data_IF_778196822266
#
_entry.id   IF_778196822266
#
_cell.length_a   1.000
_cell.length_b   1.000
_cell.length_c   1.000
_cell.angle_alpha   90.00
_cell.angle_beta   90.00
_cell.angle_gamma   90.00
#
_symmetry.space_group_name_H-M   'P 1'
#
loop_
_entity.id
_entity.type
_entity.pdbx_description
1 polymer ?
#
# COMPACT_ATOMS: atom_id res chain seq x y z
N UNK A 1 18.40 16.40 18.35
CA UNK A 1 17.89 16.04 17.01
C UNK A 1 16.57 15.83 16.97
N UNK A 2 15.85 16.81 16.25
CA UNK A 2 14.09 17.12 16.30
C UNK A 2 13.64 16.10 15.59
N UNK A 3 12.79 15.09 16.90
CA UNK A 3 12.42 13.68 15.35
C UNK A 3 11.34 13.97 14.79
N UNK A 4 11.69 14.58 13.67
CA UNK A 4 10.83 14.98 12.31
C UNK A 4 10.02 13.97 11.64
N UNK A 5 10.29 12.79 12.19
CA UNK A 5 9.15 12.15 11.14
C UNK A 5 7.79 11.28 11.39
N UNK A 6 7.49 11.61 12.89
CA UNK A 6 6.14 11.39 13.52
C UNK A 6 4.94 12.78 13.17
N UNK A 7 4.02 12.74 12.54
CA UNK A 7 2.97 13.61 12.72
C UNK A 7 2.11 13.06 13.78
N UNK A 8 1.76 14.30 14.51
CA UNK A 8 0.58 13.61 15.84
C UNK A 8 -0.76 13.91 14.79
N UNK A 9 -1.58 13.11 14.87
CA UNK A 9 -2.96 13.42 14.21
C UNK A 9 -3.70 12.54 15.13
N UNK A 10 -4.73 13.68 15.40
CA UNK A 10 -6.44 13.39 16.45
C UNK A 10 -7.63 13.25 15.39
N UNK A 11 -8.48 12.13 16.23
CA UNK A 11 -8.95 11.53 14.97
C UNK A 11 -10.47 11.51 15.82
N UNK A 12 -11.66 11.32 15.45
CA UNK A 12 -12.89 10.91 16.04
C UNK A 12 -13.44 9.91 15.69
N UNK A 13 -13.78 8.61 16.40
CA UNK A 13 -13.91 7.41 16.12
C UNK A 13 -15.42 7.21 17.20
N UNK A 14 -16.63 6.27 16.63
CA UNK A 14 -17.83 5.94 17.10
C UNK A 14 -16.82 5.46 18.75
N UNK A 15 -17.93 5.54 19.59
CA UNK A 15 -17.60 4.98 21.00
C UNK A 15 -17.21 3.27 21.10
N UNK A 16 -18.36 2.51 20.55
CA UNK A 16 -18.23 0.91 19.84
C UNK A 16 -16.50 0.38 19.23
N UNK A 17 -16.28 1.69 18.04
CA UNK A 17 -15.34 1.24 17.25
C UNK A 17 -13.89 1.33 18.44
N UNK A 18 -13.81 2.48 19.33
CA UNK A 18 -12.86 2.38 20.20
C UNK A 18 -12.56 1.43 21.11
N UNK A 19 -13.81 1.04 21.48
CA UNK A 19 -14.13 -0.14 22.93
C UNK A 19 -13.53 -0.95 22.35
N UNK A 20 -13.93 -1.83 21.00
CA UNK A 20 -13.58 -3.02 20.15
C UNK A 20 -11.75 -2.88 19.93
N UNK A 21 -11.64 -1.48 19.43
CA UNK A 21 -10.27 -1.19 19.44
C UNK A 21 -9.43 -1.47 20.22
N UNK A 22 -9.79 -1.25 21.20
CA UNK A 22 -8.92 -1.48 22.48
C UNK A 22 -8.89 -2.91 23.23
N UNK A 23 -10.19 -3.63 23.12
CA UNK A 23 -10.16 -5.08 23.23
C UNK A 23 -9.28 -5.55 23.02
N UNK A 24 -9.49 -5.61 21.19
CA UNK A 24 -8.84 -6.04 20.15
C UNK A 24 -7.26 -6.34 20.72
N UNK A 25 -6.39 -4.83 20.39
CA UNK A 25 -4.80 -4.79 20.99
C UNK A 25 -4.73 -4.97 22.76
N UNK A 26 -5.78 -5.32 23.65
CA UNK A 26 -5.69 -5.76 25.06
C UNK A 26 -5.31 -6.89 25.26
N UNK A 27 -6.20 -7.75 24.19
CA UNK A 27 -5.91 -9.23 24.26
C UNK A 27 -4.89 -9.64 23.92
N UNK A 28 -4.03 -8.89 22.88
CA UNK A 28 -2.56 -9.07 22.21
C UNK A 28 -1.81 -8.67 22.97
N UNK A 29 -1.93 -8.09 24.47
CA UNK A 29 -0.85 -7.34 25.57
C UNK A 29 -0.36 -5.96 24.96
N UNK A 30 -1.40 -4.95 24.92
CA UNK A 30 -0.91 -3.49 24.21
C UNK A 30 -0.05 -3.04 25.32
N UNK A 31 1.13 -2.70 24.22
CA UNK A 31 1.98 -1.71 24.49
C UNK A 31 1.71 -0.22 24.58
N UNK A 32 2.10 0.93 25.04
CA UNK A 32 2.28 2.05 24.65
C UNK A 32 2.95 2.13 23.23
N UNK A 33 1.97 2.80 22.35
CA UNK A 33 2.39 2.87 20.75
C UNK A 33 2.03 2.01 20.31
N UNK A 34 0.90 1.24 20.37
CA UNK A 34 0.26 -0.07 19.49
C UNK A 34 -0.75 0.78 18.64
N UNK A 35 -1.41 1.40 19.36
CA UNK A 35 -2.48 1.86 19.15
C UNK A 35 -2.50 2.47 18.00
N UNK A 36 -1.31 3.92 17.58
CA UNK A 36 -1.11 4.42 16.95
C UNK A 36 -0.44 3.71 15.63
N UNK A 37 0.27 2.73 15.81
CA UNK A 37 0.86 1.76 15.14
C UNK A 37 -0.24 1.21 14.09
N UNK A 38 -1.46 0.59 15.11
CA UNK A 38 -2.17 -0.48 14.87
C UNK A 38 -3.20 0.94 13.83
N UNK A 39 -3.61 1.64 13.77
CA UNK A 39 -4.58 2.88 13.39
C UNK A 39 -3.43 3.30 11.76
N UNK A 40 -1.86 3.28 12.28
CA UNK A 40 -1.15 3.66 10.96
C UNK A 40 -1.30 2.56 9.76
N UNK A 41 -0.90 0.95 10.11
CA UNK A 41 -1.00 0.29 9.75
C UNK A 41 -2.61 -0.26 8.55
N UNK A 42 -3.82 0.14 9.46
CA UNK A 42 -4.93 -0.07 8.97
C UNK A 42 -5.02 1.50 7.81
N UNK A 43 -4.48 2.25 7.85
CA UNK A 43 -4.38 3.37 7.15
C UNK A 43 -3.99 2.84 5.88
N UNK A 44 -2.88 2.29 5.77
CA UNK A 44 -1.91 1.86 4.75
C UNK A 44 -2.31 0.77 3.95
N UNK A 45 -3.41 -0.16 4.44
CA UNK A 45 -3.60 -1.31 4.37
C UNK A 45 -4.79 -1.01 3.24
N UNK A 46 -5.78 0.02 3.81
CA UNK A 46 -6.79 0.45 3.37
C UNK A 46 -6.78 1.38 1.89
N UNK A 47 -5.71 2.43 2.22
CA UNK A 47 -5.32 2.95 1.02
C UNK A 47 -4.63 1.88 -0.22
N UNK A 48 -3.99 1.19 0.09
CA UNK A 48 -3.41 0.19 -0.64
C UNK A 48 -4.86 -0.88 -1.29
N UNK A 49 -5.27 -1.28 -0.47
CA UNK A 49 -6.81 -2.31 -0.71
C UNK A 49 -7.64 -0.95 -1.74
N UNK A 50 -7.50 0.05 -1.73
CA UNK A 50 -8.38 1.07 -2.49
C UNK A 50 -7.71 1.85 -4.07
N UNK A 51 -6.63 1.83 -4.11
CA UNK A 51 -5.74 1.71 -5.12
C UNK A 51 -5.66 0.24 -6.03
N UNK A 52 -5.60 -0.68 -5.41
CA UNK A 52 -5.21 -2.37 -5.85
C UNK A 52 -6.95 -2.58 -6.55
N UNK A 53 -8.19 -1.83 -6.33
CA UNK A 53 -9.76 -2.63 -6.04
C UNK A 53 -9.66 -1.39 -7.80
N UNK A 54 -8.72 0.45 -7.67
CA UNK A 54 -9.20 1.05 -8.53
C UNK A 54 -8.39 0.48 -9.87
N UNK A 55 -7.46 -0.21 -9.89
CA UNK A 55 -6.60 -0.51 -11.00
C UNK A 55 -7.19 -1.55 -11.39
N UNK A 56 -7.92 -2.55 -10.64
CA UNK A 56 -8.96 -3.68 -11.47
C UNK A 56 -10.09 -3.32 -11.58
N UNK A 57 -10.65 -2.41 -11.30
CA UNK A 57 -11.99 -1.88 -12.21
C UNK A 57 -11.60 -1.20 -13.08
N UNK A 58 -10.52 -0.24 -13.41
CA UNK A 58 -10.42 0.05 -14.59
C UNK A 58 -10.12 -0.83 -15.67
N UNK A 59 -9.77 -2.04 -15.10
CA UNK A 59 -8.84 -3.06 -16.46
C UNK A 59 -9.96 -4.26 -16.23
N UNK A 60 -11.27 -4.18 -15.64
CA UNK A 60 -12.48 -4.87 -15.49
C UNK A 60 -12.96 -5.69 -17.05
N UNK A 61 -12.82 -4.67 -18.09
CA UNK A 61 -13.52 -5.43 -19.52
C UNK A 61 -12.29 -5.50 -20.04
N UNK A 62 -11.03 -5.20 -20.17
CA UNK A 62 -9.87 -5.89 -20.74
C UNK A 62 -10.13 -7.49 -20.93
N UNK A 63 -9.25 -7.57 -21.65
CA UNK A 63 -9.25 -9.10 -21.74
C UNK A 63 -7.66 -9.84 -21.21
N UNK A 64 -7.70 -10.87 -20.57
CA UNK A 64 -6.39 -11.01 -19.59
C UNK A 64 -5.24 -11.30 -20.28
N UNK A 65 -4.94 -12.01 -21.61
CA UNK A 65 -4.21 -11.75 -22.45
C UNK A 65 -3.87 -10.51 -23.16
N UNK A 66 -4.44 -9.53 -23.31
CA UNK A 66 -4.26 -8.23 -23.77
C UNK A 66 -3.82 -7.49 -22.24
N UNK A 67 -4.36 -7.69 -21.23
CA UNK A 67 -3.33 -6.95 -20.31
C UNK A 67 -2.26 -7.14 -19.74
N UNK A 68 -2.19 -8.61 -20.15
CA UNK A 68 -1.12 -9.44 -20.38
C UNK A 68 0.33 -9.08 -20.72
N UNK A 69 -0.41 -9.36 -22.07
CA UNK A 69 1.00 -8.29 -23.15
C UNK A 69 0.74 -6.72 -22.78
N UNK A 70 -0.15 -5.69 -22.19
CA UNK A 70 1.05 -4.51 -21.91
C UNK A 70 0.89 -4.55 -20.90
N UNK A 71 1.17 -5.31 -19.67
CA UNK A 71 2.37 -5.73 -18.93
C UNK A 71 3.93 -5.60 -19.36
N UNK A 72 3.75 -6.67 -20.46
CA UNK A 72 4.83 -7.37 -20.89
C UNK A 72 6.06 -6.46 -21.42
N UNK A 73 5.06 -5.59 -22.41
CA UNK A 73 5.77 -4.04 -22.98
C UNK A 73 6.19 -3.44 -22.28
N UNK A 74 4.84 -2.62 -21.39
CA UNK A 74 5.62 -2.05 -20.62
C UNK A 74 6.98 -2.03 -19.42
N UNK A 75 7.28 -3.28 -18.78
CA UNK A 75 8.48 -4.25 -18.36
C UNK A 75 9.65 -4.13 -19.40
N UNK A 76 9.17 -4.19 -20.11
CA UNK A 76 10.57 -4.34 -21.80
C UNK A 76 11.12 -3.43 -22.14
N UNK A 77 9.70 -2.10 -22.12
CA UNK A 77 10.65 -0.74 -22.26
C UNK A 77 11.38 -0.34 -20.81
N UNK A 78 10.83 -0.86 -19.71
CA UNK A 78 11.85 -0.15 -18.77
C UNK A 78 12.99 -0.85 -19.28
N UNK A 79 12.63 -1.75 -18.65
CA UNK A 79 14.14 -3.15 -18.59
C UNK A 79 15.18 -2.74 -19.95
N UNK A 80 14.16 -2.01 -21.09
CA UNK A 80 15.63 -1.25 -22.44
C UNK A 80 16.41 -0.16 -21.62
N UNK A 81 15.08 0.99 -21.20
CA UNK A 81 15.89 2.13 -20.42
C UNK A 81 17.19 1.82 -19.26
N UNK A 82 16.86 1.03 -18.42
CA UNK A 82 17.36 0.81 -17.56
C UNK A 82 18.77 0.32 -17.77
N UNK A 83 18.88 -1.16 -18.85
CA UNK A 83 20.13 -1.71 -18.96
C UNK A 83 20.10 -1.50 -20.74
N UNK A 84 20.27 -0.28 -21.09
CA UNK A 84 20.45 -0.50 -22.76
C UNK A 84 21.52 -1.45 -22.81
N UNK A 85 21.34 -2.55 -23.98
CA UNK A 85 22.05 -3.12 -23.82
C UNK A 85 23.32 -2.87 -24.86
N UNK A 86 24.14 -3.23 -23.75
CA UNK A 86 25.82 -2.76 -24.16
C UNK A 86 26.04 -3.95 -25.66
N UNK A 87 25.65 -3.55 -26.63
CA UNK A 87 25.29 -4.22 -27.78
C UNK A 87 27.10 -4.03 -28.44
N UNK A 88 27.49 -5.09 -28.00
CA UNK A 88 29.38 -5.43 -28.08
C UNK A 88 29.52 -4.81 -29.64
N UNK A 89 30.47 -4.16 -30.20
CA UNK A 89 31.53 -4.52 -31.00
C UNK A 89 31.18 -5.16 -31.72
N UNK A 90 31.16 -5.76 -32.84
CA UNK A 90 32.40 -5.88 -34.00
C UNK A 90 31.54 -5.39 -35.25
#
# INVERSE_FOLDING_TARGET
>A
MSNEETTRLTVTLSRETDLALRAFLGAQGMRKGDLSKFIEDAVRWRMFDQAVQGVKARNADMDADELQAAIDEACATVRSEMWPTSSKAL
#
